data_IF_524063761905
#
_entry.id   IF_524063761905
#
_cell.length_a   1.000
_cell.length_b   1.000
_cell.length_c   1.000
_cell.angle_alpha   90.00
_cell.angle_beta   90.00
_cell.angle_gamma   90.00
#
_symmetry.space_group_name_H-M   'P 1'
#
loop_
_entity.id
_entity.type
_entity.pdbx_description
1 polymer ?
#
# COMPACT_ATOMS: atom_id res chain seq x y z
N UNK A 1 -12.67 22.15 -12.15
CA UNK A 1 -11.69 21.20 -12.15
C UNK A 1 -10.19 21.31 -11.43
N UNK A 2 -10.05 22.86 -11.28
CA UNK A 2 -8.85 22.97 -10.54
C UNK A 2 -8.68 22.47 -8.91
N UNK A 3 -10.12 22.77 -8.45
CA UNK A 3 -10.18 22.53 -7.22
C UNK A 3 -10.29 21.21 -6.35
N UNK A 4 -10.27 19.80 -7.39
CA UNK A 4 -10.39 18.89 -6.66
C UNK A 4 -8.88 18.24 -6.30
N UNK A 5 -7.98 18.89 -7.33
CA UNK A 5 -6.50 18.12 -7.08
C UNK A 5 -5.45 18.97 -6.24
N UNK A 6 -6.00 20.03 -5.85
CA UNK A 6 -6.05 20.97 -4.66
C UNK A 6 -6.21 20.25 -3.64
N UNK A 7 -7.50 19.76 -3.27
CA UNK A 7 -8.05 18.67 -2.36
C UNK A 7 -7.37 17.27 -1.95
N UNK A 8 -6.96 17.08 -2.96
CA UNK A 8 -6.24 15.55 -3.01
C UNK A 8 -4.70 16.04 -2.48
N UNK A 9 -4.31 16.94 -3.07
CA UNK A 9 -3.22 17.17 -2.28
C UNK A 9 -2.90 17.91 -0.97
N UNK A 10 -4.16 18.22 -0.41
CA UNK A 10 -4.09 18.80 1.11
C UNK A 10 -4.17 17.59 1.79
N UNK A 11 -5.19 16.61 1.62
CA UNK A 11 -5.17 15.57 2.29
C UNK A 11 -3.82 14.48 1.92
N UNK A 12 -2.96 14.28 0.99
CA UNK A 12 -1.71 13.73 1.35
C UNK A 12 -0.70 14.56 1.95
N UNK A 13 -0.89 16.02 2.11
CA UNK A 13 0.07 16.60 2.81
C UNK A 13 -0.08 16.79 4.69
N UNK A 14 -1.60 16.39 4.89
CA UNK A 14 -1.90 15.85 6.45
C UNK A 14 -1.68 14.67 6.71
N UNK A 15 -1.30 13.29 5.87
CA UNK A 15 -0.59 12.29 6.28
C UNK A 15 0.65 12.16 7.35
N UNK A 16 0.39 11.89 8.48
CA UNK A 16 1.81 11.76 9.17
C UNK A 16 2.92 10.87 8.84
N UNK A 17 4.33 11.41 8.86
CA UNK A 17 5.34 10.82 8.32
C UNK A 17 5.94 9.57 8.53
N UNK A 18 5.98 8.37 8.27
CA UNK A 18 6.23 7.28 9.09
C UNK A 18 7.91 6.98 8.89
N UNK A 19 8.58 7.20 10.41
CA UNK A 19 9.63 6.44 10.77
C UNK A 19 9.64 5.11 9.85
N UNK A 20 11.00 4.54 9.82
CA UNK A 20 10.97 2.89 9.95
C UNK A 20 10.43 2.06 10.48
N UNK A 21 10.61 2.21 11.61
CA UNK A 21 10.38 1.16 12.51
C UNK A 21 8.38 1.49 12.73
N UNK A 22 7.73 2.82 12.05
CA UNK A 22 6.37 2.99 11.90
C UNK A 22 5.97 1.99 10.65
N UNK A 23 6.92 1.89 9.87
CA UNK A 23 6.75 1.01 8.55
C UNK A 23 6.23 -0.17 8.91
N UNK A 24 7.05 -0.89 10.16
CA UNK A 24 7.09 -2.53 10.01
C UNK A 24 5.77 -2.83 10.59
N UNK A 25 5.15 -1.54 11.66
CA UNK A 25 4.18 -1.77 12.82
C UNK A 25 2.73 -1.55 11.69
N UNK A 26 2.54 -0.66 10.61
CA UNK A 26 1.34 -0.06 9.89
C UNK A 26 1.42 -0.64 8.84
N UNK A 27 2.59 -1.32 7.91
CA UNK A 27 1.94 -1.98 6.91
C UNK A 27 2.27 -3.43 6.91
N UNK A 28 1.75 -3.93 5.85
CA UNK A 28 1.65 -5.67 5.99
C UNK A 28 2.15 -5.25 3.86
N UNK A 29 3.03 -6.36 3.88
CA UNK A 29 3.57 -6.49 2.27
C UNK A 29 2.95 -8.04 1.62
N UNK A 30 2.73 -7.97 0.64
CA UNK A 30 2.39 -9.65 -0.05
C UNK A 30 3.05 -9.24 -1.30
N UNK A 31 3.32 -10.55 -1.83
CA UNK A 31 3.29 -11.45 -2.96
C UNK A 31 2.65 -12.53 -3.43
N UNK A 32 1.55 -12.58 -4.50
CA UNK A 32 0.90 -13.40 -5.00
C UNK A 32 1.98 -14.65 -5.48
N UNK A 33 1.27 -15.99 -4.60
CA UNK A 33 1.20 -17.03 -4.73
C UNK A 33 1.01 -17.84 -5.85
N UNK A 34 1.54 -18.74 -6.15
CA UNK A 34 -0.02 -19.96 -6.93
C UNK A 34 -1.33 -19.90 -6.69
N UNK A 35 -1.93 -19.97 -7.89
CA UNK A 35 -3.45 -19.98 -7.38
C UNK A 35 -4.21 -20.07 -9.06
N UNK A 36 -5.37 -19.92 -8.95
CA UNK A 36 -6.36 -20.16 -9.99
C UNK A 36 -6.97 -18.86 -10.39
N UNK A 37 -7.29 -18.74 -11.96
CA UNK A 37 -7.66 -17.80 -12.24
C UNK A 37 -8.74 -18.40 -13.61
N UNK A 38 -10.26 -18.33 -13.64
CA UNK A 38 -11.24 -19.11 -14.31
C UNK A 38 -10.66 -20.63 -14.18
N UNK A 39 -10.02 -21.17 -13.38
CA UNK A 39 -10.44 -22.63 -13.73
C UNK A 39 -8.75 -22.96 -14.42
N UNK A 40 -8.07 -22.02 -14.43
CA UNK A 40 -6.43 -22.11 -15.34
C UNK A 40 -5.65 -22.04 -13.66
N UNK A 41 -4.71 -22.86 -13.52
CA UNK A 41 -3.73 -22.43 -12.41
C UNK A 41 -2.74 -21.43 -12.97
N UNK A 42 -2.40 -20.47 -12.62
CA UNK A 42 -1.16 -19.62 -12.35
C UNK A 42 -0.22 -19.39 -11.22
N UNK A 43 0.70 -19.18 -12.11
CA UNK A 43 2.50 -19.36 -11.32
C UNK A 43 2.59 -18.66 -10.09
N UNK A 44 3.25 -19.03 -9.11
CA UNK A 44 3.54 -17.61 -8.72
C UNK A 44 4.79 -16.55 -8.73
N UNK A 45 4.44 -15.00 -8.27
CA UNK A 45 4.76 -14.00 -8.89
C UNK A 45 6.66 -14.29 -8.94
N UNK A 46 7.57 -15.37 -8.37
CA UNK A 46 8.59 -15.21 -8.34
C UNK A 46 8.90 -16.73 -9.37
N UNK A 47 7.67 -17.70 -10.45
CA UNK A 47 7.95 -18.17 -11.07
C UNK A 47 7.73 -17.82 -12.46
N UNK A 48 7.68 -16.53 -12.35
CA UNK A 48 7.20 -15.50 -13.76
C UNK A 48 8.68 -15.51 -14.14
N UNK A 49 8.27 -15.76 -15.79
CA UNK A 49 9.87 -15.75 -16.29
C UNK A 49 11.04 -14.75 -16.96
N UNK A 50 10.87 -13.92 -15.68
CA UNK A 50 11.43 -12.33 -15.54
C UNK A 50 11.81 -12.18 -14.53
N UNK A 51 10.78 -12.57 -13.38
CA UNK A 51 11.39 -12.30 -12.48
C UNK A 51 12.56 -13.29 -11.49
N UNK A 52 12.88 -12.57 -11.01
CA UNK A 52 14.21 -13.21 -10.26
C UNK A 52 13.85 -14.51 -8.92
N UNK A 53 14.29 -15.80 -8.88
CA UNK A 53 13.76 -16.72 -7.58
C UNK A 53 13.81 -15.82 -6.30
N UNK A 54 15.19 -15.02 -6.28
CA UNK A 54 15.40 -14.14 -4.55
C UNK A 54 13.90 -12.94 -4.34
N UNK A 55 13.75 -12.86 -5.57
CA UNK A 55 12.77 -10.95 -5.80
C UNK A 55 12.05 -10.99 -4.57
N UNK A 56 12.15 -9.77 -3.62
CA UNK A 56 11.36 -9.68 -2.52
C UNK A 56 10.80 -8.08 -3.19
N UNK A 57 9.79 -8.03 -4.45
CA UNK A 57 9.07 -7.00 -4.70
C UNK A 57 7.79 -7.27 -4.06
N UNK A 58 6.93 -6.49 -3.38
CA UNK A 58 5.75 -6.68 -3.01
C UNK A 58 4.56 -6.70 -4.30
N UNK A 59 3.89 -6.99 -4.40
CA UNK A 59 2.85 -7.33 -5.47
C UNK A 59 1.52 -6.76 -5.00
N UNK A 60 1.70 -6.53 -3.46
CA UNK A 60 0.23 -6.38 -3.01
C UNK A 60 1.00 -5.56 -1.50
N UNK A 61 0.24 -4.21 -1.04
CA UNK A 61 0.49 -3.32 -0.20
C UNK A 61 -0.78 -3.42 0.98
N UNK A 62 -1.15 -3.70 2.59
CA UNK A 62 -1.81 -3.25 3.02
C UNK A 62 -0.99 -2.18 4.36
N UNK A 63 -1.86 -0.88 4.58
CA UNK A 63 -1.45 -0.13 5.52
C UNK A 63 -2.43 0.93 6.12
N UNK A 64 -2.32 0.91 7.59
CA UNK A 64 -3.07 1.70 8.46
C UNK A 64 -2.05 3.33 8.01
N UNK A 65 -3.04 3.88 7.72
CA UNK A 65 -2.17 5.82 7.33
C UNK A 65 -3.44 6.45 8.36
N UNK A 66 -2.55 7.29 9.16
CA UNK A 66 -3.20 7.92 9.94
C UNK A 66 -3.12 9.50 9.11
N UNK A 67 -4.22 10.40 9.53
CA UNK A 67 -4.12 11.85 9.23
C UNK A 67 -4.11 12.79 10.50
N UNK A 68 -3.35 13.77 10.28
CA UNK A 68 -3.42 14.81 11.34
C UNK A 68 -4.33 16.06 11.08
N UNK A 69 -5.38 16.53 12.11
CA UNK A 69 -6.13 17.17 11.60
C UNK A 69 -5.15 18.67 11.31
N UNK A 70 -5.84 19.51 11.03
CA UNK A 70 -5.10 20.77 10.96
C UNK A 70 -4.83 22.02 12.18
N UNK A 71 -5.89 21.65 12.91
CA UNK A 71 -5.67 21.76 14.54
C UNK A 71 -4.78 21.09 15.27
N UNK A 72 -4.28 19.97 14.62
CA UNK A 72 -3.24 18.90 15.30
C UNK A 72 -4.73 18.44 16.72
N UNK A 73 -5.78 18.81 16.95
CA UNK A 73 -6.37 18.17 18.28
C UNK A 73 -6.93 16.32 17.71
N UNK A 74 -7.02 16.36 16.43
CA UNK A 74 -7.47 14.43 15.81
C UNK A 74 -7.03 13.75 14.97
N UNK A 75 -7.03 12.72 15.44
CA UNK A 75 -6.06 11.70 14.42
C UNK A 75 -7.10 10.86 13.87
N UNK A 76 -7.17 10.48 12.72
CA UNK A 76 -8.31 9.98 11.94
C UNK A 76 -7.16 8.46 11.22
N UNK A 77 -7.37 7.20 11.45
CA UNK A 77 -6.47 6.34 10.80
C UNK A 77 -7.71 5.75 10.05
N UNK A 78 -6.96 5.52 8.59
CA UNK A 78 -7.36 4.98 7.74
C UNK A 78 -6.91 3.66 6.61
N UNK A 79 -7.32 2.24 6.79
CA UNK A 79 -6.84 1.29 6.41
C UNK A 79 -6.88 1.41 4.71
N UNK A 80 -6.30 1.12 3.90
CA UNK A 80 -5.82 1.04 2.86
C UNK A 80 -4.76 -0.43 1.89
N UNK A 81 -5.25 -0.72 1.12
CA UNK A 81 -5.20 -1.80 0.42
C UNK A 81 -4.44 -1.39 -1.06
N UNK A 82 -3.55 -1.85 -1.78
CA UNK A 82 -3.31 -1.27 -2.96
C UNK A 82 -2.17 -2.52 -3.44
N UNK A 83 -2.93 -2.89 -5.19
CA UNK A 83 -1.77 -3.59 -5.77
C UNK A 83 -0.89 -2.95 -6.45
N UNK A 84 0.20 -3.38 -6.11
CA UNK A 84 1.39 -2.46 -6.42
C UNK A 84 2.42 -2.99 -7.96
#
# INVERSE_FOLDING_TARGET
MKNIRAEKVKVLKSLRHFQSEDVKKNFVRGQYGEGYIDGKQVKAYRDEDRVADDSNTPTFVSGKLTLITLDGLAYHSIFVLVNV
#
